data_IF_314084996619
#
_entry.id   IF_314084996619
#
_cell.length_a   1.000
_cell.length_b   1.000
_cell.length_c   1.000
_cell.angle_alpha   90.00
_cell.angle_beta   90.00
_cell.angle_gamma   90.00
#
_symmetry.space_group_name_H-M   'P 1'
#
loop_
_entity.id
_entity.type
_entity.pdbx_description
1 polymer ?
#
# COMPACT_ATOMS: atom_id res chain seq x y z
N UNK A 1 -17.79 -2.06 -12.68
CA UNK A 1 -16.35 -1.73 -12.71
C UNK A 1 -15.49 -2.85 -11.91
N UNK A 2 -15.04 -3.30 -12.27
CA UNK A 2 -13.80 -4.39 -11.98
C UNK A 2 -12.71 -3.43 -11.69
N UNK A 3 -12.30 -1.91 -11.30
CA UNK A 3 -11.17 -1.14 -10.91
C UNK A 3 -11.00 -1.65 -9.61
N UNK A 4 -9.43 -1.93 -9.52
CA UNK A 4 -8.86 -1.48 -8.46
C UNK A 4 -9.21 -0.27 -7.63
N UNK A 5 -9.32 -0.04 -6.22
CA UNK A 5 -9.54 1.16 -5.72
C UNK A 5 -8.26 1.78 -5.32
N UNK A 6 -7.49 2.23 -5.59
CA UNK A 6 -6.84 3.08 -5.11
C UNK A 6 -6.93 3.94 -3.95
N UNK A 7 -6.05 3.76 -2.78
CA UNK A 7 -5.98 4.33 -1.65
C UNK A 7 -5.06 4.94 -1.79
N UNK A 8 -4.32 6.09 -1.84
CA UNK A 8 -2.91 6.51 -1.87
C UNK A 8 -3.17 7.26 -0.38
N UNK A 9 -2.69 7.00 0.99
CA UNK A 9 -2.19 7.33 1.75
C UNK A 9 -0.59 7.91 1.18
N UNK A 10 -0.46 9.19 0.73
CA UNK A 10 0.32 10.03 -0.17
C UNK A 10 1.54 9.79 0.55
N UNK A 11 1.94 9.48 1.86
CA UNK A 11 3.19 9.44 2.72
C UNK A 11 4.44 9.22 2.56
N UNK A 12 4.24 7.05 2.20
CA UNK A 12 4.94 6.43 1.70
C UNK A 12 4.49 4.99 1.51
N UNK A 13 3.33 4.97 0.80
CA UNK A 13 2.71 3.58 0.46
C UNK A 13 1.96 3.51 -0.65
N UNK A 14 3.16 2.75 -1.90
CA UNK A 14 2.24 2.37 -2.85
C UNK A 14 1.75 0.59 -2.88
N UNK A 15 0.52 0.49 -2.48
CA UNK A 15 -0.52 -0.77 -1.97
C UNK A 15 -1.58 -0.79 -2.97
N UNK A 16 -1.98 -1.76 -3.69
CA UNK A 16 -3.25 -2.47 -4.41
C UNK A 16 -3.81 -2.88 -3.68
N UNK A 17 -5.20 -2.71 -4.00
CA UNK A 17 -5.70 -3.48 -3.21
C UNK A 17 -6.93 -4.05 -4.31
N UNK A 18 -6.73 -5.26 -5.45
CA UNK A 18 -7.45 -5.14 -6.24
C UNK A 18 -9.11 -5.82 -5.93
N UNK A 19 -9.45 -5.71 -6.25
CA UNK A 19 -11.44 -5.88 -6.55
C UNK A 19 -11.69 -7.07 -6.74
N UNK A 20 -11.29 -7.58 -7.73
CA UNK A 20 -10.71 -8.99 -8.45
C UNK A 20 -9.27 -9.26 -8.83
N UNK A 21 -8.28 -10.15 -8.44
CA UNK A 21 -6.97 -10.45 -8.57
C UNK A 21 -6.94 -10.70 -9.56
N UNK A 22 -5.83 -10.27 -11.01
CA UNK A 22 -5.53 -10.76 -12.01
C UNK A 22 -3.83 -10.76 -11.54
N UNK A 23 -3.46 -11.99 -11.71
CA UNK A 23 -1.83 -12.58 -11.36
C UNK A 23 -1.38 -11.64 -12.26
N UNK A 24 -1.21 -11.34 -13.62
CA UNK A 24 -0.55 -10.87 -14.63
C UNK A 24 -0.44 -9.29 -14.02
N UNK A 25 -1.29 -8.94 -13.61
CA UNK A 25 -1.57 -7.23 -13.31
C UNK A 25 -0.78 -7.60 -11.77
N UNK A 26 -0.82 -7.60 -10.70
CA UNK A 26 -0.27 -8.24 -9.74
C UNK A 26 1.45 -8.17 -9.84
N UNK A 27 1.24 -9.47 -10.73
CA UNK A 27 2.91 -8.99 -11.47
C UNK A 27 3.59 -7.62 -11.99
N UNK A 28 2.72 -7.35 -12.86
CA UNK A 28 3.14 -5.99 -13.39
C UNK A 28 3.35 -4.61 -12.58
N UNK A 29 2.42 -4.46 -11.50
CA UNK A 29 2.29 -3.13 -10.27
C UNK A 29 3.71 -3.49 -9.84
N UNK A 30 4.00 -4.76 -9.21
CA UNK A 30 4.96 -5.17 -8.48
C UNK A 30 6.52 -4.97 -9.13
N UNK A 31 6.32 -5.39 -10.43
CA UNK A 31 7.59 -5.23 -11.09
C UNK A 31 7.93 -3.55 -11.65
N UNK A 32 7.00 -2.93 -11.55
CA UNK A 32 7.15 -1.55 -11.74
C UNK A 32 8.32 -0.38 -10.55
N UNK A 33 6.95 -1.18 -9.63
CA UNK A 33 7.73 -0.63 -7.75
C UNK A 33 9.16 -1.43 -7.75
N UNK A 34 9.64 -2.08 -8.17
CA UNK A 34 10.65 -2.73 -7.78
C UNK A 34 11.86 -2.34 -8.96
N UNK A 35 11.63 -1.90 -10.01
CA UNK A 35 12.34 -0.92 -10.58
C UNK A 35 12.67 0.16 -10.47
N UNK A 36 11.58 0.88 -9.58
CA UNK A 36 11.81 2.09 -9.25
C UNK A 36 13.03 1.96 -7.79
N UNK A 37 12.21 1.35 -7.26
CA UNK A 37 13.44 0.73 -5.72
C UNK A 37 14.83 0.17 -6.26
N UNK A 38 14.79 -0.24 -7.14
CA UNK A 38 16.57 -0.99 -7.99
C UNK A 38 17.22 0.09 -8.41
N UNK A 39 16.44 1.24 -9.14
CA UNK A 39 17.32 2.25 -9.41
C UNK A 39 18.62 2.80 -8.65
N UNK A 40 17.39 2.57 -7.05
CA UNK A 40 17.79 3.88 -5.90
C UNK A 40 18.83 2.96 -4.88
N UNK A 41 18.47 1.90 -4.74
CA UNK A 41 19.07 0.62 -3.73
C UNK A 41 18.38 -0.78 -4.23
N UNK A 42 19.71 -1.52 -4.33
CA UNK A 42 18.96 -3.19 -4.50
C UNK A 42 17.86 -3.73 -3.39
N UNK A 43 18.33 -3.16 -2.27
CA UNK A 43 17.07 -4.20 -0.84
C UNK A 43 15.88 -2.94 -0.58
N UNK A 44 16.13 -1.92 -1.34
CA UNK A 44 14.86 -1.05 -1.00
C UNK A 44 13.39 -2.28 -1.20
N UNK A 45 13.29 -2.41 -2.39
CA UNK A 45 11.81 -3.40 -2.52
C UNK A 45 12.23 -4.37 -1.77
N UNK A 46 13.11 -5.52 -1.78
CA UNK A 46 12.74 -5.99 -0.44
C UNK A 46 12.24 -6.09 0.82
N UNK A 47 13.24 -4.80 1.38
CA UNK A 47 12.59 -4.59 2.46
C UNK A 47 11.58 -3.87 2.64
N UNK A 48 10.72 -2.88 1.59
CA UNK A 48 9.98 -1.57 1.98
C UNK A 48 8.18 -3.11 1.76
N UNK A 49 8.91 -3.94 0.59
CA UNK A 49 7.42 -4.85 0.57
C UNK A 49 7.25 -5.51 1.72
N UNK A 50 8.26 -5.98 2.33
CA UNK A 50 8.16 -6.80 3.49
C UNK A 50 7.28 -6.17 4.56
N UNK A 51 7.80 -5.05 4.64
CA UNK A 51 7.10 -3.48 5.75
C UNK A 51 5.86 -3.24 5.24
N UNK A 52 5.34 -3.47 3.80
CA UNK A 52 4.27 -3.33 3.87
C UNK A 52 3.26 -4.46 3.88
N UNK A 53 3.36 -5.73 3.57
CA UNK A 53 2.90 -6.71 3.46
C UNK A 53 2.56 -7.06 5.66
N UNK A 54 3.59 -6.58 6.38
CA UNK A 54 3.58 -6.51 7.64
C UNK A 54 2.03 -5.40 8.39
N UNK A 55 2.51 -3.92 7.63
CA UNK A 55 2.09 -3.21 7.79
C UNK A 55 0.28 -3.20 7.85
N UNK A 56 0.33 -3.59 6.64
CA UNK A 56 -1.16 -3.98 6.18
C UNK A 56 -1.81 -5.87 6.32
N UNK A 57 -1.12 -6.42 7.26
CA UNK A 57 -1.45 -7.44 7.67
C UNK A 57 -2.99 -7.51 8.79
N UNK A 58 -3.95 -7.66 8.15
CA UNK A 58 -5.10 -8.57 9.72
C UNK A 58 -5.22 -9.18 10.23
N UNK A 59 -4.32 -9.26 11.26
CA UNK A 59 -4.32 -9.96 12.04
C UNK A 59 -5.19 -11.00 12.70
N UNK A 60 -6.48 -10.27 12.94
CA UNK A 60 -7.04 -11.27 13.27
C UNK A 60 -8.07 -11.81 12.54
N UNK A 61 -8.31 -11.75 11.17
CA UNK A 61 -8.52 -12.23 9.57
C UNK A 61 -7.15 -13.41 8.91
N UNK A 62 -6.25 -13.29 9.37
CA UNK A 62 -4.94 -13.60 8.70
C UNK A 62 -4.52 -13.65 7.56
N UNK A 63 -4.83 -12.86 6.97
CA UNK A 63 -5.12 -12.08 5.79
C UNK A 63 -4.11 -10.93 5.57
N UNK A 64 -4.08 -10.38 4.46
CA UNK A 64 -3.24 -8.98 4.04
C UNK A 64 -4.86 -8.23 3.61
N UNK A 65 -4.44 -7.11 3.80
CA UNK A 65 -5.59 -6.09 2.70
C UNK A 65 -5.63 -6.20 1.39
N UNK A 66 -4.64 -6.49 0.71
CA UNK A 66 -4.22 -6.07 -0.64
C UNK A 66 -2.81 -7.29 -1.10
N UNK A 67 -2.78 -6.87 -2.38
CA UNK A 67 -1.30 -7.55 -2.82
C UNK A 67 -0.17 -7.45 -2.22
N UNK A 68 -0.31 -6.34 -1.33
CA UNK A 68 0.83 -5.36 -1.37
C UNK A 68 1.50 -4.73 -2.05
N UNK A 69 2.68 -3.89 -2.28
CA UNK A 69 3.20 -2.92 -2.70
C UNK A 69 4.50 -2.79 -2.14
N UNK A 70 4.34 -1.09 -1.75
CA UNK A 70 6.21 -0.85 -1.20
C UNK A 70 5.36 0.09 -0.09
N UNK A 71 6.30 0.06 1.19
CA UNK A 71 5.89 0.92 2.31
C UNK A 71 7.38 1.04 3.39
N UNK A 72 7.18 2.58 3.66
CA UNK A 72 8.59 3.05 4.06
C UNK A 72 8.44 3.89 4.98
N UNK A 73 8.16 4.59 6.21
CA UNK A 73 8.45 5.26 6.93
C UNK A 73 10.12 6.19 7.54
N UNK A 74 10.41 7.21 8.05
CA UNK A 74 10.93 7.47 8.86
C UNK A 74 12.60 7.01 7.99
N UNK A 75 12.86 7.70 6.76
CA UNK A 75 13.76 7.47 6.14
C UNK A 75 14.96 8.49 6.81
N UNK A 76 16.00 8.38 7.34
CA UNK A 76 17.02 9.61 7.48
C UNK A 76 18.22 9.26 6.91
N UNK A 77 18.71 8.40 6.19
CA UNK A 77 19.87 8.21 5.08
C UNK A 77 21.09 7.86 6.65
N UNK A 78 21.00 7.08 7.40
CA UNK A 78 21.88 6.33 8.28
C UNK A 78 22.35 4.85 7.88
N UNK A 79 21.37 4.49 7.04
CA UNK A 79 21.70 2.94 6.62
C UNK A 79 21.22 1.87 7.01
N UNK A 80 20.86 2.36 8.20
CA UNK A 80 19.15 1.36 8.49
C UNK A 80 18.26 1.53 7.68
N UNK A 81 17.43 0.18 6.91
CA UNK A 81 16.43 0.38 5.71
C UNK A 81 15.10 0.75 6.62
N UNK A 82 15.11 -0.40 7.87
CA UNK A 82 13.63 -0.61 8.10
C UNK A 82 13.66 0.00 9.54
N UNK A 83 12.73 1.58 9.72
CA UNK A 83 12.69 1.63 11.02
C UNK A 83 11.32 2.27 11.44
N UNK A 84 10.33 0.48 11.51
CA UNK A 84 8.93 0.41 11.87
C UNK A 84 8.90 0.36 13.42
N UNK A 85 7.78 0.24 13.63
CA UNK A 85 7.23 0.19 15.35
C UNK A 85 7.47 -1.83 15.41
N UNK A 86 7.43 -2.64 14.86
CA UNK A 86 7.70 -3.96 14.88
C UNK A 86 9.48 -4.42 14.88
N UNK A 87 10.39 -3.64 15.89
CA UNK A 87 11.43 -4.27 15.97
C UNK A 87 11.88 -5.73 15.67
N UNK A 88 10.72 -6.84 15.69
CA UNK A 88 11.21 -8.47 15.61
C UNK A 88 10.24 -9.33 14.41
N UNK A 89 9.80 -7.76 13.68
CA UNK A 89 8.74 -8.88 12.26
C UNK A 89 9.81 -8.87 11.21
N UNK A 90 9.31 -9.64 10.08
CA UNK A 90 10.02 -9.68 8.76
C UNK A 90 11.02 -9.15 8.16
N UNK A 91 10.55 -7.42 8.40
CA UNK A 91 10.99 -6.42 7.10
C UNK A 91 11.91 -6.08 8.24
N UNK A 92 11.85 -6.04 9.69
CA UNK A 92 13.44 -5.63 10.08
C UNK A 92 14.19 -7.09 10.63
N UNK A 93 13.93 -7.90 10.96
CA UNK A 93 14.61 -9.17 10.60
C UNK A 93 15.72 -9.37 9.23
N UNK A 94 15.12 -9.07 8.02
CA UNK A 94 15.89 -8.76 6.93
C UNK A 94 16.45 -7.40 7.09
N UNK A 95 16.34 -6.53 7.60
CA UNK A 95 16.83 -5.07 7.59
C UNK A 95 18.28 -5.70 8.55
N UNK A 96 18.16 -6.51 9.69
CA UNK A 96 18.90 -6.69 10.65
C UNK A 96 19.97 -8.10 9.74
N UNK A 97 19.59 -8.90 9.27
CA UNK A 97 20.75 -9.95 7.92
C UNK A 97 21.48 -8.90 7.00
N UNK A 98 20.64 -7.57 6.89
CA UNK A 98 21.66 -6.93 5.81
C UNK A 98 22.67 -6.25 6.31
N UNK A 99 22.34 -6.02 7.66
CA UNK A 99 23.58 -5.20 8.15
C UNK A 99 23.54 -4.05 7.74
N UNK A 100 24.54 -2.98 8.21
CA UNK A 100 24.17 -1.33 7.99
C UNK A 100 24.82 -1.31 6.49
N UNK A 101 23.88 -0.38 5.63
CA UNK A 101 23.58 -0.07 4.22
C UNK A 101 24.47 1.26 4.23
N UNK A 102 25.57 1.10 3.11
CA UNK A 102 25.72 2.96 2.89
C UNK A 102 25.21 3.95 3.19
N UNK A 103 25.74 5.17 3.80
CA UNK A 103 24.62 6.26 4.51
C UNK A 103 23.65 6.65 2.80
N UNK A 104 23.27 7.50 2.81
CA UNK A 104 22.49 8.18 1.53
C UNK A 104 22.02 10.11 2.24
N UNK A 105 22.55 10.67 1.06
CA UNK A 105 21.58 12.27 1.25
C UNK A 105 20.22 12.49 1.54
N UNK A 106 20.41 13.44 1.67
CA UNK A 106 18.76 13.84 1.76
C UNK A 106 18.72 13.66 0.29
N UNK A 107 19.02 14.24 -0.44
CA UNK A 107 18.86 14.43 -2.04
C UNK A 107 18.88 12.64 -2.04
N UNK A 108 19.51 11.68 -2.32
CA UNK A 108 18.90 10.49 -2.84
C UNK A 108 17.90 10.18 -2.42
N UNK A 109 17.54 10.54 -0.54
CA UNK A 109 15.90 9.68 -0.33
C UNK A 109 15.10 10.64 -1.05
N UNK A 110 15.40 11.59 -0.86
CA UNK A 110 14.27 12.90 -1.95
C UNK A 110 13.84 12.44 -3.42
N UNK A 111 15.13 11.97 -3.86
CA UNK A 111 14.94 11.26 -5.04
C UNK A 111 14.39 9.88 -5.49
N UNK A 112 14.55 9.29 -4.36
CA UNK A 112 13.71 8.01 -4.11
C UNK A 112 12.57 8.17 -3.70
N UNK A 113 11.23 8.99 -3.27
CA UNK A 113 10.56 9.60 -3.24
C UNK A 113 10.00 9.63 -4.54
N UNK A 114 10.73 10.43 -4.98
CA UNK A 114 9.69 11.09 -6.42
C UNK A 114 9.98 10.03 -7.28
N UNK A 115 10.71 9.22 -7.35
CA UNK A 115 10.83 7.73 -8.93
C UNK A 115 9.79 6.67 -7.88
N UNK A 116 9.75 6.53 -6.50
CA UNK A 116 8.21 5.96 -6.09
C UNK A 116 6.96 6.72 -6.73
N UNK A 117 6.34 8.05 -6.04
CA UNK A 117 5.61 8.77 -7.07
C UNK A 117 5.54 8.48 -8.49
N UNK A 118 6.55 8.64 -9.56
CA UNK A 118 6.32 8.54 -10.33
C UNK A 118 6.40 7.26 -11.13
N UNK A 119 6.37 5.99 -10.46
CA UNK A 119 6.11 5.02 -10.45
C UNK A 119 4.87 4.67 -10.56
N UNK A 120 4.04 5.08 -9.67
CA UNK A 120 2.58 5.36 -9.45
C UNK A 120 1.52 5.30 -10.76
N UNK A 121 1.68 6.39 -11.58
CA UNK A 121 0.75 6.26 -12.88
C UNK A 121 0.96 5.32 -14.01
N UNK A 122 2.40 4.64 -14.12
CA UNK A 122 2.56 3.90 -15.24
C UNK A 122 2.59 2.24 -14.34
N UNK A 123 2.48 1.67 -12.89
CA UNK A 123 2.30 0.53 -12.19
C UNK A 123 0.77 0.31 -12.43
N UNK A 124 -0.18 1.12 -12.40
CA UNK A 124 -1.45 1.06 -12.42
C UNK A 124 -2.36 2.01 -13.73
N UNK A 125 -1.96 2.87 -14.32
CA UNK A 125 -2.82 3.35 -14.94
C UNK A 125 -3.08 1.76 -16.47
N UNK A 126 -2.00 1.22 -16.81
CA UNK A 126 -2.24 0.11 -17.73
C UNK A 126 -2.99 -0.93 -17.40
N UNK A 127 -3.08 -1.30 -16.05
CA UNK A 127 -3.78 -2.24 -15.64
C UNK A 127 -5.59 -1.57 -15.49
N UNK A 128 -5.57 -0.27 -15.37
CA UNK A 128 -7.36 0.12 -15.29
C UNK A 128 -7.58 0.34 -17.26
N UNK A 129 -6.80 0.58 -18.10
CA UNK A 129 -7.25 0.51 -19.04
C UNK A 129 -7.86 -0.92 -19.83
N UNK A 130 -6.87 -1.97 -19.48
CA UNK A 130 -6.66 -3.07 -19.36
C UNK A 130 -8.09 -3.81 -18.89
N UNK A 131 -8.47 -3.32 -17.65
CA UNK A 131 -9.64 -4.02 -17.28
C UNK A 131 -11.12 -3.25 -17.25
N UNK A 132 -11.07 -1.49 -17.12
CA UNK A 132 -12.22 -1.12 -17.27
C UNK A 132 -13.48 -1.79 -18.23
N UNK A 133 -13.16 -2.53 -18.94
CA UNK A 133 -14.02 -3.14 -20.32
C UNK A 133 -14.51 -4.26 -20.12
N UNK A 134 -13.51 -5.02 -18.79
CA UNK A 134 -14.08 -6.53 -18.45
C UNK A 134 -14.78 -6.69 -17.60
N UNK A 135 -16.24 -7.95 -18.67
CA UNK A 135 -17.14 -8.50 -18.28
C UNK A 135 -16.73 -8.65 -16.55
N UNK A 136 -17.97 -8.61 -15.57
CA UNK A 136 -18.20 -9.50 -15.08
C UNK A 136 -19.41 -10.17 -14.51
N UNK A 137 -19.56 -11.26 -13.04
CA UNK A 137 -20.84 -11.52 -12.74
C UNK A 137 -21.36 -12.00 -11.57
N UNK A 138 -21.72 -12.27 -10.83
CA UNK A 138 -22.34 -11.87 -9.69
C UNK A 138 -20.79 -12.77 -8.25
N UNK A 139 -20.01 -13.67 -9.00
CA UNK A 139 -19.11 -13.87 -8.27
C UNK A 139 -17.85 -12.48 -7.94
N UNK A 140 -17.49 -12.00 -9.13
CA UNK A 140 -16.12 -11.14 -8.79
C UNK A 140 -17.16 -9.62 -8.13
N UNK A 141 -18.52 -9.64 -8.50
CA UNK A 141 -19.09 -8.72 -7.55
C UNK A 141 -18.93 -8.79 -6.10
N UNK A 142 -19.31 -10.23 -5.56
CA UNK A 142 -19.10 -10.79 -4.00
C UNK A 142 -17.93 -10.43 -3.70
N UNK A 143 -16.81 -10.95 -4.66
CA UNK A 143 -15.32 -10.86 -4.48
C UNK A 143 -15.16 -9.53 -3.94
N UNK A 144 -15.39 -8.84 -4.49
CA UNK A 144 -15.39 -7.26 -4.63
C UNK A 144 -15.82 -6.67 -3.58
N UNK A 145 -17.18 -6.94 -3.20
CA UNK A 145 -17.56 -6.50 -2.00
C UNK A 145 -17.16 -6.57 -0.63
N UNK A 146 -16.38 -7.98 -0.70
CA UNK A 146 -15.44 -8.76 0.60
C UNK A 146 -13.88 -7.90 0.35
N UNK A 147 -13.64 -7.66 -0.62
CA UNK A 147 -12.18 -7.31 -0.61
C UNK A 147 -12.70 -5.56 -0.02
N UNK A 148 -13.81 -5.36 -0.41
CA UNK A 148 -13.98 -3.48 0.25
C UNK A 148 -14.06 -3.14 1.32
N UNK A 149 -14.99 -4.56 2.21
CA UNK A 149 -15.07 -5.07 3.85
C UNK A 149 -13.70 -4.75 4.34
N UNK A 150 -12.67 -5.55 4.05
CA UNK A 150 -11.14 -5.73 4.38
C UNK A 150 -10.57 -4.19 4.21
N UNK A 151 -10.55 -3.61 3.18
CA UNK A 151 -9.70 -2.45 3.21
C UNK A 151 -10.45 -1.32 3.99
N UNK A 152 -12.01 -1.11 4.25
CA UNK A 152 -12.09 -0.18 5.47
C UNK A 152 -12.42 -0.85 6.88
N UNK A 153 -12.38 -2.36 7.18
CA UNK A 153 -12.03 -2.86 8.05
C UNK A 153 -10.93 -2.45 8.36
N UNK A 154 -9.85 -2.52 7.70
CA UNK A 154 -8.40 -2.17 8.08
C UNK A 154 -8.19 -0.11 8.46
N UNK A 155 -8.77 0.31 7.89
CA UNK A 155 -9.10 1.31 7.90
C UNK A 155 -9.32 2.27 8.85
N UNK A 156 -10.19 1.29 9.96
CA UNK A 156 -11.09 1.90 10.71
C UNK A 156 -10.26 1.47 11.92
N UNK A 157 -9.59 0.13 12.32
CA UNK A 157 -9.24 -0.70 13.23
C UNK A 157 -7.60 -0.50 13.53
N UNK A 158 -7.10 -0.81 12.35
CA UNK A 158 -5.70 -0.90 11.87
C UNK A 158 -4.88 0.72 11.80
N UNK A 159 -5.39 1.46 10.79
CA UNK A 159 -4.79 2.58 10.18
C UNK A 159 -4.08 4.16 11.30
N UNK A 160 -3.00 3.85 11.26
CA UNK A 160 -2.10 4.50 12.39
C UNK A 160 -2.35 6.08 11.86
N UNK A 161 -2.66 6.87 10.84
CA UNK A 161 -2.96 8.00 10.19
C UNK A 161 -5.13 7.95 10.68
N UNK A 162 -5.90 6.98 10.30
CA UNK A 162 -7.25 7.46 10.25
C UNK A 162 -7.37 7.43 12.07
N UNK A 163 -6.54 6.52 12.72
CA UNK A 163 -6.62 6.64 14.39
C UNK A 163 -6.44 7.89 14.79
N UNK A 164 -5.07 8.54 14.39
CA UNK A 164 -4.06 9.48 14.64
C UNK A 164 -5.17 10.64 14.49
N UNK A 165 -5.65 10.92 13.28
CA UNK A 165 -6.63 12.20 12.82
C UNK A 165 -7.73 11.87 14.02
N UNK A 166 -8.52 10.85 14.22
CA UNK A 166 -9.76 10.92 14.70
C UNK A 166 -9.11 11.04 16.62
N UNK A 167 -8.28 10.77 17.07
CA UNK A 167 -7.97 11.21 18.50
C UNK A 167 -7.25 12.67 18.91
N UNK A 168 -6.99 13.39 17.25
CA UNK A 168 -6.79 14.87 17.30
C UNK A 168 -7.62 15.49 17.29
N UNK A 169 -9.25 14.97 17.17
CA UNK A 169 -10.11 16.08 16.89
C UNK A 169 -10.03 16.31 15.64
N UNK A 170 -9.09 15.59 14.50
CA UNK A 170 -9.26 16.43 12.76
C UNK A 170 -10.74 16.27 12.53
N UNK A 171 -11.06 16.74 11.41
CA UNK A 171 -12.09 16.66 10.40
C UNK A 171 -12.36 15.44 9.50
N UNK A 172 -13.26 14.77 10.51
CA UNK A 172 -13.73 13.39 10.17
C UNK A 172 -14.11 13.13 8.86
N UNK A 173 -14.34 14.42 7.84
CA UNK A 173 -14.91 13.90 6.75
C UNK A 173 -13.97 13.95 5.67
N UNK A 174 -13.18 14.68 6.22
CA UNK A 174 -11.91 14.83 5.79
C UNK A 174 -10.87 13.36 5.88
N UNK A 175 -10.64 12.58 7.27
CA UNK A 175 -10.32 12.04 7.54
C UNK A 175 -11.13 10.35 7.12
N UNK A 176 -12.29 10.00 7.18
CA UNK A 176 -12.93 9.59 6.15
C UNK A 176 -13.32 9.51 4.68
N UNK A 177 -12.78 10.22 3.98
CA UNK A 177 -12.96 10.67 2.61
C UNK A 177 -12.97 9.25 1.82
N UNK A 178 -12.26 8.73 2.07
CA UNK A 178 -11.40 7.60 1.16
C UNK A 178 -12.45 6.22 1.45
N UNK A 179 -12.96 6.66 2.90
CA UNK A 179 -14.22 5.52 2.71
C UNK A 179 -15.12 5.48 1.90
N UNK A 180 -15.78 4.32 1.38
CA UNK A 180 -16.82 3.78 1.01
C UNK A 180 -18.26 3.84 0.82
N UNK A 181 -17.62 3.51 2.54
CA UNK A 181 -19.21 3.47 3.86
C UNK A 181 -20.21 4.39 3.14
N UNK A 182 -19.86 5.60 2.80
CA UNK A 182 -20.85 7.01 2.97
C UNK A 182 -21.52 6.18 1.76
N UNK A 183 -21.02 5.82 0.20
CA UNK A 183 -21.69 5.42 -0.56
C UNK A 183 -22.51 4.07 -0.67
N UNK A 184 -22.30 3.44 -0.02
CA UNK A 184 -23.43 2.44 0.27
C UNK A 184 -24.27 2.99 1.23
N UNK A 185 -24.03 3.70 1.86
CA UNK A 185 -26.04 4.52 2.87
C UNK A 185 -26.32 4.91 2.02
N UNK A 186 -25.89 6.19 0.82
CA UNK A 186 -26.62 6.77 -0.06
C UNK A 186 -27.84 5.89 -0.95
N UNK A 187 -27.07 4.32 -1.25
CA UNK A 187 -27.93 3.63 -1.90
C UNK A 187 -29.12 2.64 -1.57
N UNK A 188 -28.95 2.84 0.02
CA UNK A 188 -30.35 2.51 1.12
C UNK A 188 -31.26 3.07 1.18
N UNK A 189 -31.37 4.26 0.58
CA UNK A 189 -32.61 5.17 0.32
C UNK A 189 -33.66 5.49 -0.41
#
# INVERSE_FOLDING_TARGET
RLVSDWSSDVCSSDLLTPYYPFEEDVAQFHRTLKEACDRNHPEYYNTFKRWCDEYFYLKHRQETRGVGGVFFDYQDGTGELYRGPNPDGPAAQHSKQLGEQPQRSWEDLFKFAIDCGDAFLPSYVPIVEKRRNTEYGEHQRNFQLYRRGRYVEFNLVYDRGTIFGLQTNGRTESILMSQIGRASCRERV
#
